data_IF_744703205961
#
_entry.id   IF_744703205961
#
_cell.length_a   1.000
_cell.length_b   1.000
_cell.length_c   1.000
_cell.angle_alpha   90.00
_cell.angle_beta   90.00
_cell.angle_gamma   90.00
#
_symmetry.space_group_name_H-M   'P 1'
#
loop_
_entity.id
_entity.type
_entity.pdbx_description
1 polymer ?
#
# COMPACT_ATOMS: atom_id res chain seq x y z
N UNK A 1 11.63 -1.77 23.67
CA UNK A 1 11.59 -0.83 22.80
C UNK A 1 10.91 0.10 24.25
N UNK A 2 11.37 1.04 23.68
CA UNK A 2 11.00 2.60 24.18
C UNK A 2 10.06 2.75 23.15
N UNK A 3 8.51 3.71 23.81
CA UNK A 3 7.68 4.19 22.82
C UNK A 3 8.52 5.11 21.63
N UNK A 4 9.01 5.71 21.53
CA UNK A 4 9.56 6.73 20.50
C UNK A 4 10.95 5.94 19.83
N UNK A 5 10.85 4.49 20.35
CA UNK A 5 11.96 3.22 19.23
C UNK A 5 11.58 3.27 17.64
N UNK A 6 12.28 3.45 17.01
CA UNK A 6 12.06 3.22 15.31
C UNK A 6 10.91 1.71 15.02
N UNK A 7 11.31 0.91 15.86
CA UNK A 7 10.12 0.09 15.61
C UNK A 7 8.88 0.25 16.11
N UNK A 8 8.36 1.10 16.80
CA UNK A 8 7.55 1.68 17.46
C UNK A 8 7.00 2.83 16.35
N UNK A 9 7.55 3.37 15.97
CA UNK A 9 7.24 4.54 15.05
C UNK A 9 6.54 4.01 13.99
N UNK A 10 7.30 2.54 13.45
CA UNK A 10 7.33 2.26 12.24
C UNK A 10 5.95 0.99 12.29
N UNK A 11 5.30 0.42 13.50
CA UNK A 11 4.40 0.12 14.08
C UNK A 11 3.10 1.28 14.02
N UNK A 12 3.28 1.71 14.57
CA UNK A 12 2.27 2.84 14.62
C UNK A 12 1.65 3.69 13.31
N UNK A 13 2.88 3.69 12.40
CA UNK A 13 2.63 3.99 10.69
C UNK A 13 1.86 3.26 10.01
N UNK A 14 1.91 1.58 10.30
CA UNK A 14 1.23 1.00 9.93
C UNK A 14 -0.18 0.80 10.10
N UNK A 15 -0.42 1.22 11.71
CA UNK A 15 -1.80 1.03 12.25
C UNK A 15 -2.30 2.38 11.94
N UNK A 16 -1.68 3.46 11.70
CA UNK A 16 -2.29 5.00 10.83
C UNK A 16 -2.66 4.73 9.90
N UNK A 17 -1.95 4.12 9.18
CA UNK A 17 -2.32 4.33 7.83
C UNK A 17 -3.33 3.13 6.99
N UNK A 18 -3.81 2.28 7.95
CA UNK A 18 -4.53 1.00 8.04
C UNK A 18 -4.18 0.17 6.89
N UNK A 19 -2.74 -0.43 6.81
CA UNK A 19 -2.04 -1.12 6.03
C UNK A 19 -2.12 -2.69 6.46
N UNK A 20 -2.02 -3.29 5.35
CA UNK A 20 -2.32 -5.05 5.64
C UNK A 20 -1.27 -5.44 5.34
N UNK A 21 -0.61 -5.78 6.17
CA UNK A 21 0.61 -6.80 6.23
C UNK A 21 0.28 -8.10 5.39
N UNK A 22 1.11 -8.73 4.41
CA UNK A 22 0.72 -9.62 3.70
C UNK A 22 1.68 -11.26 3.31
N UNK A 23 3.26 -10.69 4.19
CA UNK A 23 4.32 -11.47 4.10
C UNK A 23 4.29 -11.44 5.70
N UNK A 24 3.34 -12.87 6.24
CA UNK A 24 3.69 -13.63 7.64
C UNK A 24 4.91 -14.56 7.47
N UNK A 25 5.47 -15.00 6.43
CA UNK A 25 6.68 -16.29 6.56
C UNK A 25 8.17 -15.20 6.66
N UNK A 26 8.98 -16.13 6.93
CA UNK A 26 10.32 -16.11 7.17
C UNK A 26 10.95 -15.75 6.00
N UNK A 27 11.52 -14.53 4.91
CA UNK A 27 11.84 -14.12 4.14
C UNK A 27 13.80 -14.55 3.58
N UNK A 28 14.21 -14.88 4.57
CA UNK A 28 15.39 -15.05 4.71
C UNK A 28 16.02 -16.85 5.07
N UNK A 29 16.84 -17.17 4.27
CA UNK A 29 17.04 -18.66 4.11
C UNK A 29 18.32 -18.31 4.01
N UNK A 30 19.29 -18.50 4.93
CA UNK A 30 20.78 -18.65 5.18
C UNK A 30 21.11 -19.94 6.44
N UNK A 31 21.91 -20.62 5.69
CA UNK A 31 22.80 -21.83 6.54
C UNK A 31 22.93 -21.79 7.49
N UNK A 32 21.76 -22.25 8.62
CA UNK A 32 22.04 -22.32 9.91
C UNK A 32 21.82 -21.64 10.88
N UNK A 33 21.66 -19.91 9.97
CA UNK A 33 21.05 -18.92 11.01
C UNK A 33 19.81 -18.91 11.33
N UNK A 34 19.36 -17.74 12.03
CA UNK A 34 17.97 -17.59 12.43
C UNK A 34 17.35 -17.08 11.42
N UNK A 35 15.77 -17.25 11.17
CA UNK A 35 15.10 -17.21 10.45
C UNK A 35 14.66 -15.76 10.78
N UNK A 36 15.03 -14.73 9.55
CA UNK A 36 14.28 -13.45 10.20
C UNK A 36 13.57 -13.08 8.94
N UNK A 37 12.28 -12.46 9.06
CA UNK A 37 11.27 -11.55 8.22
C UNK A 37 11.17 -9.96 8.39
N UNK A 38 12.52 -9.91 7.27
CA UNK A 38 12.96 -8.40 7.41
C UNK A 38 12.01 -7.86 5.86
N UNK A 39 11.49 -8.81 5.21
CA UNK A 39 10.66 -8.11 3.88
C UNK A 39 9.29 -8.15 3.98
N UNK A 40 8.42 -6.69 4.15
CA UNK A 40 7.24 -6.96 4.21
C UNK A 40 6.59 -6.45 2.98
N UNK A 41 5.44 -6.66 2.74
CA UNK A 41 4.27 -6.79 1.25
C UNK A 41 3.06 -5.81 2.35
N UNK A 42 2.88 -4.99 2.08
CA UNK A 42 1.66 -3.63 2.84
C UNK A 42 0.73 -3.42 1.51
N UNK A 43 -0.50 -3.60 1.43
CA UNK A 43 -1.46 -3.26 0.93
C UNK A 43 -2.59 -2.32 1.54
N UNK A 44 -3.37 -1.27 1.05
CA UNK A 44 -4.26 -0.81 1.31
C UNK A 44 -5.67 -1.04 1.45
N UNK A 45 -5.94 -2.28 1.38
CA UNK A 45 -7.43 -2.59 0.94
C UNK A 45 -6.87 -4.18 1.03
N UNK A 46 -7.50 -5.33 2.18
CA UNK A 46 -7.33 -7.04 2.02
C UNK A 46 -7.45 -7.30 0.70
N UNK A 47 -7.04 -8.60 0.76
CA UNK A 47 -7.38 -9.58 -0.84
C UNK A 47 -6.54 -9.25 -2.19
N UNK A 48 -5.69 -7.62 -2.24
CA UNK A 48 -5.19 -7.22 -2.96
C UNK A 48 -3.86 -8.65 -3.93
N UNK A 49 -3.04 -9.02 -3.07
CA UNK A 49 -2.39 -9.85 -3.25
C UNK A 49 -2.47 -11.34 -2.80
N UNK A 50 -2.52 -12.30 -3.52
CA UNK A 50 -2.81 -13.65 -3.76
C UNK A 50 -1.77 -14.62 -3.76
N UNK A 51 -1.61 -15.89 -4.38
CA UNK A 51 -0.38 -16.91 -4.48
C UNK A 51 0.72 -16.40 -3.67
N UNK A 52 0.85 -15.66 -2.73
CA UNK A 52 2.13 -15.60 -1.70
C UNK A 52 3.20 -16.86 -1.69
N UNK A 53 4.31 -16.48 -2.22
CA UNK A 53 5.40 -17.57 -2.23
C UNK A 53 6.42 -17.11 -1.95
N UNK A 54 7.23 -17.82 -1.43
CA UNK A 54 8.72 -16.90 -0.71
C UNK A 54 9.75 -18.42 -1.59
N UNK A 55 10.30 -17.91 -2.32
CA UNK A 55 11.31 -18.64 -3.31
C UNK A 55 12.88 -18.35 -3.28
N UNK A 56 13.28 -18.99 -3.78
CA UNK A 56 15.07 -19.62 -3.48
C UNK A 56 15.67 -17.94 -3.69
N UNK A 57 16.97 -17.71 -3.28
CA UNK A 57 17.64 -16.40 -3.33
C UNK A 57 17.75 -16.65 -4.87
N UNK A 58 18.12 -15.62 -5.90
CA UNK A 58 18.34 -15.21 -7.41
C UNK A 58 19.57 -15.38 -6.93
N UNK A 59 20.51 -16.31 -7.42
CA UNK A 59 22.24 -16.29 -7.63
C UNK A 59 22.92 -15.94 -6.29
N UNK A 60 23.84 -15.35 -6.42
CA UNK A 60 24.16 -14.45 -5.23
C UNK A 60 23.44 -13.63 -4.10
N UNK A 61 22.61 -13.76 -4.22
CA UNK A 61 21.67 -12.83 -3.16
C UNK A 61 21.30 -13.79 -1.59
N UNK A 62 21.64 -12.96 -0.95
CA UNK A 62 21.17 -13.28 0.59
C UNK A 62 19.30 -13.20 0.78
N UNK A 63 18.78 -12.37 -0.08
CA UNK A 63 17.71 -12.37 0.20
C UNK A 63 17.03 -13.47 -0.62
N UNK A 64 15.64 -13.97 -0.11
CA UNK A 64 14.91 -14.75 -0.67
C UNK A 64 13.67 -13.84 -1.90
N UNK A 65 13.25 -14.84 -2.91
CA UNK A 65 12.38 -14.03 -3.09
C UNK A 65 10.60 -14.07 -2.73
N UNK A 66 10.11 -13.06 -2.61
CA UNK A 66 8.78 -12.75 -2.86
C UNK A 66 7.99 -12.78 -4.48
N UNK A 67 7.44 -13.88 -4.46
CA UNK A 67 6.55 -13.77 -5.89
C UNK A 67 5.13 -13.74 -5.62
N UNK A 68 4.12 -12.87 -5.73
CA UNK A 68 2.66 -13.34 -5.77
C UNK A 68 1.87 -12.15 -7.19
N UNK A 69 0.29 -12.50 -7.23
CA UNK A 69 -0.12 -12.63 -7.65
C UNK A 69 -0.93 -11.14 -7.15
N UNK A 70 -0.55 -9.95 -8.00
CA UNK A 70 -1.48 -8.65 -7.74
C UNK A 70 -2.82 -8.46 -8.10
N UNK A 71 -4.02 -7.74 -7.19
CA UNK A 71 -5.18 -7.90 -8.21
C UNK A 71 -5.83 -6.56 -8.47
N UNK A 72 -5.27 -6.32 -9.53
CA UNK A 72 -5.79 -4.55 -9.96
C UNK A 72 -7.09 -4.24 -10.41
N UNK A 73 -7.68 -3.50 -9.33
CA UNK A 73 -8.84 -2.54 -9.83
C UNK A 73 -8.82 -1.61 -10.74
N UNK A 74 -9.15 -1.63 -11.72
CA UNK A 74 -9.34 -0.35 -12.68
C UNK A 74 -10.43 -0.03 -12.95
N UNK A 75 -11.07 1.39 -12.58
CA UNK A 75 -11.95 1.88 -13.45
C UNK A 75 -11.72 2.55 -14.72
N UNK A 76 -13.32 2.61 -15.31
CA UNK A 76 -12.74 3.34 -16.21
C UNK A 76 -13.44 4.66 -15.76
N UNK A 77 -12.16 6.02 -16.15
CA UNK A 77 -12.68 7.32 -15.68
C UNK A 77 -13.44 7.80 -17.13
N UNK A 78 -14.63 8.06 -16.69
CA UNK A 78 -15.26 8.87 -18.18
C UNK A 78 -14.02 10.17 -17.99
N UNK A 79 -14.28 10.85 -18.73
CA UNK A 79 -13.34 12.18 -19.15
C UNK A 79 -14.54 12.97 -19.19
N UNK A 80 -15.16 12.86 -18.34
CA UNK A 80 -16.61 14.12 -17.61
C UNK A 80 -15.61 15.29 -17.61
N UNK A 81 -15.97 15.93 -18.46
CA UNK A 81 -15.13 17.26 -18.54
C UNK A 81 -14.55 17.69 -17.44
N UNK A 82 -13.38 17.59 -17.17
CA UNK A 82 -12.43 18.26 -15.88
C UNK A 82 -12.17 19.32 -16.08
N UNK A 83 -13.48 20.26 -15.53
CA UNK A 83 -13.58 21.58 -15.49
C UNK A 83 -12.96 21.75 -14.06
N UNK A 84 -12.02 22.11 -14.18
CA UNK A 84 -10.75 22.85 -13.35
C UNK A 84 -11.82 23.99 -13.02
N UNK A 85 -12.31 23.79 -11.61
CA UNK A 85 -12.89 25.00 -11.02
C UNK A 85 -12.08 25.97 -10.47
N UNK A 86 -12.08 27.35 -10.96
CA UNK A 86 -11.13 28.16 -10.75
C UNK A 86 -11.68 29.10 -9.57
N UNK A 87 -11.95 29.11 -8.13
CA UNK A 87 -12.52 29.38 -6.70
C UNK A 87 -11.93 30.76 -6.60
N UNK A 88 -10.88 31.01 -7.15
CA UNK A 88 -9.78 32.56 -7.19
C UNK A 88 -10.51 33.88 -7.03
N UNK A 89 -11.84 33.86 -7.85
CA UNK A 89 -12.63 34.72 -7.81
C UNK A 89 -14.44 33.92 -7.27
N UNK A 90 -14.84 34.64 -6.19
CA UNK A 90 -16.72 33.79 -5.34
C UNK A 90 -17.31 34.06 -6.94
N UNK A 91 -17.32 32.46 -7.40
CA UNK A 91 -18.39 32.81 -8.56
C UNK A 91 -19.11 31.81 -7.59
N UNK A 92 -20.50 32.31 -7.30
CA UNK A 92 -21.44 31.79 -6.18
C UNK A 92 -21.87 31.25 -7.25
N UNK A 93 -22.56 31.04 -8.39
CA UNK A 93 -23.47 30.12 -9.86
C UNK A 93 -22.56 29.40 -9.42
N UNK A 94 -21.45 28.88 -10.08
CA UNK A 94 -20.39 28.06 -9.90
C UNK A 94 -20.33 26.74 -8.86
N UNK A 95 -20.55 27.57 -7.49
CA UNK A 95 -20.21 26.92 -6.80
C UNK A 95 -22.15 26.07 -6.19
N UNK A 96 -23.25 26.53 -6.55
CA UNK A 96 -24.09 26.09 -6.16
C UNK A 96 -24.34 24.93 -7.55
N UNK A 97 -23.74 24.98 -8.78
CA UNK A 97 -23.82 23.42 -9.69
C UNK A 97 -22.75 22.28 -8.92
N UNK A 98 -21.91 23.41 -8.09
CA UNK A 98 -20.80 21.86 -7.77
C UNK A 98 -21.64 21.29 -6.80
N UNK A 99 -22.27 21.85 -5.80
CA UNK A 99 -22.75 21.55 -4.34
C UNK A 99 -24.10 20.46 -4.98
N UNK A 100 -24.82 20.85 -6.27
CA UNK A 100 -25.76 19.88 -6.38
C UNK A 100 -25.21 18.90 -7.11
N UNK A 101 -23.83 18.41 -7.38
CA UNK A 101 -23.10 17.15 -7.88
C UNK A 101 -22.62 16.53 -7.24
N UNK A 102 -22.70 16.66 -5.61
CA UNK A 102 -21.71 15.98 -4.62
C UNK A 102 -23.37 15.52 -3.58
N UNK A 103 -24.37 15.86 -3.37
CA UNK A 103 -25.31 15.00 -3.14
C UNK A 103 -25.89 13.84 -4.12
#
# INVERSE_FOLDING_TARGET
GGENSTEARFFNFIEDLGLFENVKSATRRRNSQMLSCFECVFTNEEFLVENLSILATLGKSDHAIIAFSFVSKTEVRDLTNNRRWNFKRLNVSALQDYLQKVD
#
